data_IF_995683797118
#
_entry.id   IF_995683797118
#
_cell.length_a   1.000
_cell.length_b   1.000
_cell.length_c   1.000
_cell.angle_alpha   90.00
_cell.angle_beta   90.00
_cell.angle_gamma   90.00
#
_symmetry.space_group_name_H-M   'P 1'
#
loop_
_entity.id
_entity.type
_entity.pdbx_description
1 polymer ?
#
# COMPACT_ATOMS: atom_id res chain seq x y z
N UNK A 1 -14.82 6.48 6.61
CA UNK A 1 -13.61 6.47 6.51
C UNK A 1 -12.80 5.37 7.44
N UNK A 2 -13.57 5.71 9.14
CA UNK A 2 -12.00 4.35 9.68
C UNK A 2 -11.85 3.55 9.56
N UNK A 3 -12.80 2.40 8.88
CA UNK A 3 -12.56 1.22 8.99
C UNK A 3 -11.25 0.84 8.09
N UNK A 4 -10.80 1.56 7.19
CA UNK A 4 -10.11 1.13 6.20
C UNK A 4 -8.91 1.93 6.49
N UNK A 5 -8.83 3.48 7.33
CA UNK A 5 -7.33 3.94 7.96
C UNK A 5 -6.89 2.59 9.22
N UNK A 6 -8.01 1.86 9.35
CA UNK A 6 -7.58 1.23 10.72
C UNK A 6 -6.84 -0.21 10.40
N UNK A 7 -7.67 -0.32 8.74
CA UNK A 7 -6.97 -1.66 7.84
C UNK A 7 -5.92 -1.65 7.60
N UNK A 8 -5.17 0.22 6.75
CA UNK A 8 -4.24 0.40 6.19
C UNK A 8 -3.21 0.46 8.00
N UNK A 9 -3.82 0.89 8.73
CA UNK A 9 -2.74 0.72 10.40
C UNK A 9 -2.15 -0.51 10.42
N UNK A 10 -3.06 -1.54 10.72
CA UNK A 10 -2.60 -2.84 11.00
C UNK A 10 -1.54 -3.59 9.79
N UNK A 11 -1.34 -2.63 9.00
CA UNK A 11 -0.13 -2.68 8.02
C UNK A 11 0.82 -2.40 8.68
N UNK A 12 0.56 -1.50 9.58
CA UNK A 12 1.77 -0.81 9.96
C UNK A 12 2.20 -1.12 11.45
N UNK A 13 1.51 -1.80 11.84
CA UNK A 13 1.19 -2.36 13.81
C UNK A 13 1.81 -3.95 13.52
N UNK A 14 1.69 -5.12 11.98
CA UNK A 14 1.69 -5.92 12.23
C UNK A 14 2.05 -6.67 10.89
N UNK A 15 1.33 -6.01 9.82
CA UNK A 15 1.32 -6.82 8.54
C UNK A 15 2.06 -6.37 7.80
N UNK A 16 2.24 -6.18 6.57
CA UNK A 16 3.38 -5.95 5.58
C UNK A 16 4.48 -4.82 5.40
N UNK A 17 3.98 -3.90 5.90
CA UNK A 17 4.87 -3.03 6.02
C UNK A 17 5.60 -2.63 7.42
N UNK A 18 5.03 -3.27 8.33
CA UNK A 18 5.37 -4.02 9.36
C UNK A 18 7.06 -4.62 9.20
N UNK A 19 6.56 -5.59 8.81
CA UNK A 19 7.91 -6.64 8.11
C UNK A 19 8.95 -6.57 7.73
N UNK A 20 8.79 -5.72 6.42
CA UNK A 20 9.73 -4.72 5.40
C UNK A 20 10.55 -3.72 6.81
N UNK A 21 9.74 -3.08 7.49
CA UNK A 21 10.87 -2.28 8.42
C UNK A 21 11.99 -3.20 9.21
N UNK A 22 11.41 -4.66 9.42
CA UNK A 22 12.03 -5.71 9.99
C UNK A 22 13.03 -6.54 9.28
N UNK A 23 12.84 -6.03 7.62
CA UNK A 23 13.74 -6.19 6.86
C UNK A 23 13.53 -7.54 6.46
N UNK A 24 12.33 -8.22 7.07
CA UNK A 24 11.90 -9.53 6.61
C UNK A 24 10.44 -8.81 5.30
N UNK A 25 10.99 -9.79 4.37
CA UNK A 25 9.88 -9.67 3.52
C UNK A 25 8.99 -11.26 2.86
N UNK A 26 7.85 -10.72 3.22
CA UNK A 26 6.70 -12.04 3.21
C UNK A 26 5.54 -11.71 2.33
N UNK A 27 5.89 -12.72 1.32
CA UNK A 27 5.17 -12.64 0.07
C UNK A 27 3.57 -12.40 0.17
N UNK A 28 2.83 -13.26 1.12
CA UNK A 28 1.83 -13.75 1.30
C UNK A 28 0.89 -12.77 1.74
N UNK A 29 1.88 -11.53 2.90
CA UNK A 29 1.34 -10.62 3.56
C UNK A 29 1.38 -8.66 2.07
N UNK A 30 2.35 -8.96 1.64
CA UNK A 30 2.85 -8.25 0.56
C UNK A 30 1.22 -8.51 -0.36
N UNK A 31 1.05 -9.46 -0.87
CA UNK A 31 0.19 -9.98 -1.15
C UNK A 31 -1.82 -9.15 -1.15
N UNK A 32 -1.50 -9.64 0.10
CA UNK A 32 -2.75 -9.15 1.21
C UNK A 32 -2.55 -7.61 1.80
N UNK A 33 -1.39 -7.00 1.27
CA UNK A 33 -1.49 -5.53 1.36
C UNK A 33 -1.94 -4.89 0.47
N UNK A 34 -2.05 -5.41 -0.57
CA UNK A 34 -2.03 -4.94 -2.07
C UNK A 34 -3.56 -4.92 -2.42
N UNK A 35 -4.44 -5.86 -2.09
CA UNK A 35 -5.82 -6.78 -2.01
C UNK A 35 -6.22 -5.55 -1.17
N UNK A 36 -5.92 -5.34 0.09
CA UNK A 36 -6.79 -4.36 0.69
C UNK A 36 -6.95 -3.09 -0.05
N UNK A 37 -5.99 -2.07 -0.64
CA UNK A 37 -5.95 -1.15 -1.21
C UNK A 37 -6.62 -1.34 -2.43
N UNK A 38 -6.50 -2.53 -3.16
CA UNK A 38 -7.80 -2.59 -4.49
C UNK A 38 -8.72 -2.92 -4.33
N UNK A 39 -9.49 -3.28 -2.88
CA UNK A 39 -10.97 -3.79 -2.45
C UNK A 39 -11.64 -1.89 -2.15
N UNK A 40 -10.50 -0.64 -2.22
CA UNK A 40 -10.85 0.69 -1.70
C UNK A 40 -11.96 1.12 -2.64
N UNK A 41 -13.18 1.27 -2.28
CA UNK A 41 -14.09 1.49 -3.23
C UNK A 41 -14.61 3.44 -2.92
N UNK A 42 -13.87 4.49 -3.86
CA UNK A 42 -14.12 5.78 -3.87
C UNK A 42 -15.50 5.86 -3.55
N UNK A 43 -16.52 5.32 -4.46
CA UNK A 43 -17.92 5.77 -3.85
C UNK A 43 -18.62 5.61 -2.90
N UNK A 44 -18.36 5.06 -1.99
CA UNK A 44 -18.19 5.10 -0.30
C UNK A 44 -18.19 5.79 0.50
N UNK A 45 -17.06 7.34 -0.16
CA UNK A 45 -16.73 8.27 0.76
C UNK A 45 -16.62 9.77 0.18
N UNK A 46 -17.03 10.61 1.36
CA UNK A 46 -17.49 12.28 0.88
C UNK A 46 -15.81 12.39 0.41
N UNK A 47 -16.62 13.47 -0.49
CA UNK A 47 -14.75 14.25 -1.07
C UNK A 47 -13.83 15.23 -0.05
N UNK A 48 -13.83 14.87 1.17
CA UNK A 48 -12.86 15.31 2.28
C UNK A 48 -12.46 14.23 2.76
N UNK A 49 -12.91 13.02 2.76
CA UNK A 49 -12.48 11.17 3.21
C UNK A 49 -11.71 10.61 2.00
N UNK A 50 -12.05 11.37 0.78
CA UNK A 50 -11.39 10.75 -0.41
C UNK A 50 -10.05 11.37 -0.57
N UNK A 51 -9.49 12.88 -0.19
CA UNK A 51 -8.75 13.48 -0.18
C UNK A 51 -7.54 12.94 0.67
N UNK A 52 -8.68 12.90 2.43
CA UNK A 52 -7.72 11.77 3.84
C UNK A 52 -7.17 11.00 2.93
N UNK A 53 -7.79 9.82 2.41
CA UNK A 53 -7.32 7.89 1.91
C UNK A 53 -6.36 8.51 0.67
N UNK A 54 -6.15 9.42 0.22
CA UNK A 54 -5.30 9.54 -1.04
C UNK A 54 -4.25 10.25 -0.30
N UNK A 55 -4.14 11.12 0.88
CA UNK A 55 -2.94 11.66 1.75
C UNK A 55 -2.31 10.26 2.39
N UNK A 56 -3.39 9.03 2.62
CA UNK A 56 -3.12 7.74 3.29
C UNK A 56 -2.36 7.19 2.27
N UNK A 57 -2.38 6.46 1.41
CA UNK A 57 -2.07 5.90 0.09
C UNK A 57 -0.61 6.14 -0.40
N UNK A 58 -0.75 7.13 -0.75
CA UNK A 58 0.44 8.06 -2.12
C UNK A 58 1.74 7.52 -1.21
N UNK A 59 2.23 7.51 -0.43
CA UNK A 59 3.41 7.81 -0.09
C UNK A 59 3.95 6.13 0.05
N UNK A 60 2.79 4.96 0.29
CA UNK A 60 2.72 3.67 0.45
C UNK A 60 4.22 3.00 -0.54
N UNK A 61 4.34 2.96 -2.28
CA UNK A 61 4.81 2.52 -3.04
C UNK A 61 6.37 2.59 -3.10
N UNK A 62 6.44 4.27 -2.22
CA UNK A 62 7.97 4.63 -1.75
C UNK A 62 8.55 4.28 -0.72
N UNK A 63 7.57 4.57 0.69
CA UNK A 63 7.93 3.46 1.47
C UNK A 63 8.53 1.98 1.43
N UNK A 64 7.65 1.50 0.44
CA UNK A 64 8.11 -0.19 0.24
C UNK A 64 9.45 -0.19 -0.42
N UNK A 65 9.81 0.54 -1.13
CA UNK A 65 11.11 0.52 -1.94
C UNK A 65 12.19 1.26 -1.28
N UNK A 66 11.97 2.14 -0.20
CA UNK A 66 12.90 2.39 1.17
C UNK A 66 13.80 0.97 1.80
N UNK A 67 13.03 0.03 2.03
CA UNK A 67 13.83 -1.29 2.43
C UNK A 67 13.97 -2.27 1.15
N UNK A 68 13.78 -2.27 0.19
CA UNK A 68 14.26 -3.35 -0.55
C UNK A 68 15.60 -3.73 -0.61
N UNK A 69 16.49 -2.84 -0.50
CA UNK A 69 17.89 -3.50 -0.75
C UNK A 69 18.29 -4.11 0.47
N UNK A 70 17.53 -4.19 1.90
CA UNK A 70 17.73 -4.48 3.16
C UNK A 70 17.13 -5.54 3.58
N UNK A 71 15.91 -5.63 2.90
CA UNK A 71 15.52 -6.95 2.33
C UNK A 71 15.84 -7.93 1.31
N UNK A 72 16.82 -7.74 0.75
CA UNK A 72 17.52 -8.26 -0.21
C UNK A 72 18.57 -8.33 -0.02
N UNK A 73 19.30 -8.24 1.11
CA UNK A 73 20.78 -7.98 2.14
C UNK A 73 20.44 -9.26 3.28
N UNK A 74 19.05 -8.89 3.48
CA UNK A 74 18.72 -10.21 4.51
C UNK A 74 17.97 -11.66 4.27
N UNK A 75 17.93 -12.13 2.49
CA UNK A 75 17.80 -12.88 1.60
C UNK A 75 16.39 -12.79 0.82
N UNK A 76 15.78 -11.65 0.95
CA UNK A 76 14.40 -11.76 0.00
C UNK A 76 14.82 -11.66 -1.29
N UNK A 77 13.64 -12.24 -2.10
CA UNK A 77 14.05 -12.45 -3.69
C UNK A 77 14.22 -11.25 -4.41
N UNK A 78 15.07 -11.03 -5.05
CA UNK A 78 14.83 -9.04 -5.50
C UNK A 78 13.97 -9.10 -6.48
N UNK A 79 13.85 -9.58 -7.23
CA UNK A 79 12.60 -9.48 -8.83
C UNK A 79 11.29 -9.85 -8.03
N UNK A 80 11.08 -11.13 -6.86
CA UNK A 80 9.76 -10.88 -6.32
C UNK A 80 9.39 -9.56 -5.54
N UNK A 81 10.34 -9.30 -5.38
CA UNK A 81 10.12 -7.87 -4.44
C UNK A 81 10.07 -6.54 -5.35
N UNK A 82 10.58 -6.88 -6.52
CA UNK A 82 10.38 -5.29 -7.40
C UNK A 82 9.12 -5.77 -7.71
N UNK A 83 8.41 -7.07 -8.21
CA UNK A 83 7.39 -7.67 -9.01
C UNK A 83 6.57 -7.11 -7.90
N UNK A 84 6.28 -6.90 -6.72
CA UNK A 84 5.28 -6.54 -6.01
C UNK A 84 5.65 -4.85 -5.67
N UNK A 85 5.95 -4.67 -5.46
CA UNK A 85 6.29 -2.71 -5.23
C UNK A 85 6.17 -2.43 -6.43
N UNK A 86 6.25 -2.66 -7.86
CA UNK A 86 5.44 -2.13 -8.94
C UNK A 86 4.25 -2.50 -9.21
N UNK A 87 3.14 -3.46 -8.61
CA UNK A 87 2.08 -3.88 -8.33
C UNK A 87 1.46 -2.80 -7.55
N UNK A 88 2.01 -2.68 -6.81
CA UNK A 88 1.53 -1.90 -4.93
C UNK A 88 1.17 -0.59 -5.62
N UNK A 89 2.63 0.07 -6.67
CA UNK A 89 2.64 1.63 -7.51
C UNK A 89 1.50 1.56 -8.67
N UNK A 90 1.23 0.82 -9.15
CA UNK A 90 -0.11 0.43 -10.00
C UNK A 90 -1.57 0.90 -9.25
N UNK A 91 -1.47 -0.14 -8.48
CA UNK A 91 -2.65 -0.26 -7.61
C UNK A 91 -3.36 0.88 -6.85
N UNK A 92 -1.87 1.81 -6.37
CA UNK A 92 -2.29 2.87 -5.57
C UNK A 92 -2.48 4.15 -6.83
N UNK A 93 -2.34 3.93 -8.03
CA UNK A 93 -1.97 4.73 -8.55
C UNK A 93 -3.23 4.79 -9.56
N UNK A 94 -4.11 3.52 -9.62
CA UNK A 94 -5.56 3.72 -9.78
C UNK A 94 -6.41 4.07 -8.79
N UNK A 95 -6.49 4.11 -7.40
CA UNK A 95 -6.82 4.16 -6.35
C UNK A 95 -6.77 5.57 -6.45
N UNK A 96 -5.17 6.51 -6.13
CA UNK A 96 -5.52 7.73 -6.46
C UNK A 96 -6.39 8.76 -7.39
N UNK A 97 -5.81 7.96 -8.49
CA UNK A 97 -7.20 8.45 -9.86
C UNK A 97 -8.25 8.75 -9.54
N UNK A 98 -8.90 7.04 -9.13
CA UNK A 98 -10.74 7.25 -8.60
C UNK A 98 -10.84 7.89 -7.65
N UNK A 99 -10.21 8.54 -6.44
CA UNK A 99 -10.10 9.13 -5.39
C UNK A 99 -10.02 11.15 -5.97
N UNK A 100 -9.41 10.99 -6.56
CA UNK A 100 -9.10 12.98 -6.52
C UNK A 100 -9.61 13.01 -8.46
N UNK A 101 -10.82 12.25 -8.74
CA UNK A 101 -11.50 12.68 -10.28
C UNK A 101 -12.13 13.28 -10.07
N UNK A 102 -12.36 14.26 -10.49
CA UNK A 102 -13.40 15.77 -10.34
C UNK A 102 -14.72 15.27 -10.90
N UNK A 103 -15.51 15.26 -10.24
CA UNK A 103 -16.74 15.15 -10.71
C UNK A 103 -17.26 16.17 -11.65
N UNK A 104 -17.88 15.84 -12.62
CA UNK A 104 -18.08 17.25 -13.53
C UNK A 104 -19.48 17.83 -13.07
#
# INVERSE_FOLDING_TARGET
MRDFAEEIGKEFSGGFFHNIRKMKFIKIEAVRAIEKIRHLDPSTYSEEEKKELALLIWNLPVMTLWWRDRCVEMGADKAEFETYARELQRVVEEKLKALLAQQP
#
